data_IF_914483512007
#
_entry.id   IF_914483512007
#
_cell.length_a   1.000
_cell.length_b   1.000
_cell.length_c   1.000
_cell.angle_alpha   90.00
_cell.angle_beta   90.00
_cell.angle_gamma   90.00
#
_symmetry.space_group_name_H-M   'P 1'
#
loop_
_entity.id
_entity.type
_entity.pdbx_description
1 polymer ?
#
# COMPACT_ATOMS: atom_id res chain seq x y z
N UNK A 1 20.77 13.55 8.30
CA UNK A 1 19.88 14.18 6.97
C UNK A 1 18.76 13.16 6.72
N UNK A 2 17.15 13.73 6.68
CA UNK A 2 16.37 12.59 6.10
C UNK A 2 16.77 12.32 4.68
N UNK A 3 16.21 11.50 3.99
CA UNK A 3 16.28 11.34 2.96
C UNK A 3 15.71 11.65 1.99
N UNK A 4 15.79 12.48 0.82
CA UNK A 4 15.25 13.26 -0.43
C UNK A 4 14.21 12.34 -0.37
N UNK A 5 13.32 13.23 -0.72
CA UNK A 5 11.94 12.94 -2.09
C UNK A 5 12.45 11.38 -3.05
N UNK A 6 13.10 11.99 -4.12
CA UNK A 6 13.69 10.87 -4.48
C UNK A 6 14.29 9.53 -3.84
N UNK A 7 15.08 9.15 -2.86
CA UNK A 7 15.72 8.34 -2.41
C UNK A 7 14.32 7.53 -1.88
N UNK A 8 13.36 7.56 -1.05
CA UNK A 8 12.22 7.11 -0.88
C UNK A 8 11.95 6.25 -2.11
N UNK A 9 11.44 7.35 -3.26
CA UNK A 9 10.32 6.85 -4.19
C UNK A 9 12.05 5.53 -5.21
N UNK A 10 13.05 5.62 -4.89
CA UNK A 10 14.23 5.09 -5.88
C UNK A 10 14.72 3.85 -4.86
N UNK A 11 13.68 3.81 -3.45
CA UNK A 11 14.14 2.56 -2.76
C UNK A 11 12.63 1.88 -2.68
N UNK A 12 11.58 2.23 -3.01
CA UNK A 12 10.22 1.58 -3.15
C UNK A 12 10.42 1.02 -4.79
N UNK A 13 11.08 1.61 -6.01
CA UNK A 13 11.21 0.83 -7.18
C UNK A 13 12.17 0.07 -7.09
N UNK A 14 12.97 -0.07 -6.29
CA UNK A 14 13.89 -0.99 -6.31
C UNK A 14 13.17 -2.21 -5.75
N UNK A 15 12.47 -2.34 -4.60
CA UNK A 15 11.28 -2.85 -3.77
C UNK A 15 10.58 -3.81 -4.88
N UNK A 16 9.82 -2.80 -5.10
CA UNK A 16 9.19 -3.04 -6.45
C UNK A 16 9.66 -3.76 -7.58
N UNK A 17 10.49 -3.62 -7.93
CA UNK A 17 11.37 -4.44 -9.26
C UNK A 17 11.92 -5.55 -8.42
N UNK A 18 12.11 -5.64 -7.48
CA UNK A 18 12.87 -7.20 -6.78
C UNK A 18 11.51 -8.36 -6.75
N UNK A 19 10.18 -7.65 -6.50
CA UNK A 19 8.97 -8.66 -6.48
C UNK A 19 8.97 -8.49 -7.73
N UNK A 20 8.90 -7.92 -8.68
CA UNK A 20 8.59 -8.74 -10.26
C UNK A 20 10.06 -9.38 -10.51
N UNK A 21 10.74 -8.93 -10.52
CA UNK A 21 12.18 -10.08 -10.98
C UNK A 21 11.78 -11.62 -10.45
N UNK A 22 11.85 -11.82 -9.42
CA UNK A 22 11.57 -12.82 -8.47
C UNK A 22 10.43 -13.85 -8.57
N UNK A 23 9.00 -13.01 -9.57
CA UNK A 23 7.94 -13.60 -9.34
C UNK A 23 7.96 -13.80 -8.24
N UNK A 24 5.99 -13.88 -7.85
CA UNK A 24 5.66 -14.78 -6.40
C UNK A 24 5.55 -15.92 -6.33
N UNK A 25 5.87 -16.67 -7.11
CA UNK A 25 6.30 -17.86 -7.00
C UNK A 25 8.15 -18.81 -6.93
N UNK A 26 8.35 -17.39 -7.42
CA UNK A 26 10.22 -17.66 -7.33
C UNK A 26 10.76 -17.48 -5.73
N UNK A 27 9.80 -16.58 -4.45
CA UNK A 27 10.02 -16.18 -3.70
C UNK A 27 9.85 -17.43 -2.47
N UNK A 28 11.00 -17.78 -1.33
CA UNK A 28 10.40 -18.28 0.17
C UNK A 28 9.14 -17.30 0.28
N UNK A 29 8.42 -17.72 1.36
CA UNK A 29 6.91 -17.32 1.37
C UNK A 29 7.57 -16.10 2.65
N UNK A 30 8.68 -16.25 3.42
CA UNK A 30 9.35 -15.19 4.59
C UNK A 30 10.04 -14.26 3.53
N UNK A 31 10.53 -14.49 2.45
CA UNK A 31 11.05 -13.21 1.64
C UNK A 31 10.18 -13.04 1.06
N UNK A 32 8.88 -12.98 0.27
CA UNK A 32 7.71 -12.84 0.33
C UNK A 32 6.97 -11.49 1.39
N UNK A 33 7.06 -12.45 2.14
CA UNK A 33 6.64 -11.02 2.85
C UNK A 33 7.21 -9.84 3.63
N UNK A 34 8.48 -10.25 3.24
CA UNK A 34 9.49 -9.42 3.82
C UNK A 34 9.69 -8.20 3.10
N UNK A 35 9.57 -8.53 1.53
CA UNK A 35 9.04 -7.48 0.63
C UNK A 35 7.81 -6.67 0.49
N UNK A 36 6.83 -7.48 0.80
CA UNK A 36 5.43 -6.77 1.00
C UNK A 36 5.35 -5.74 2.12
N UNK A 37 6.24 -6.19 3.45
CA UNK A 37 5.91 -5.17 4.45
C UNK A 37 6.84 -4.02 3.80
N UNK A 38 7.73 -4.27 3.41
CA UNK A 38 8.99 -3.17 3.43
C UNK A 38 8.22 -2.14 2.21
N UNK A 39 7.64 -2.48 0.90
CA UNK A 39 7.18 -1.91 0.27
C UNK A 39 5.96 -0.72 1.05
N UNK A 40 4.44 -1.80 2.12
CA UNK A 40 3.84 -0.83 2.38
C UNK A 40 4.30 0.27 3.65
N UNK A 41 5.84 -0.30 4.33
CA UNK A 41 6.38 0.90 5.15
C UNK A 41 6.53 1.85 4.30
N UNK A 42 7.44 1.85 3.26
CA UNK A 42 7.81 2.68 2.16
C UNK A 42 6.61 3.65 1.68
N UNK A 43 5.96 3.01 1.43
CA UNK A 43 4.51 3.61 0.84
C UNK A 43 3.94 4.73 2.24
N UNK A 44 4.00 4.25 3.35
CA UNK A 44 3.26 5.34 4.35
C UNK A 44 4.58 5.88 4.88
N UNK A 45 5.68 5.91 4.88
CA UNK A 45 6.80 6.89 4.64
C UNK A 45 6.59 7.92 3.76
N UNK A 46 6.47 7.67 2.80
CA UNK A 46 6.35 8.88 1.64
C UNK A 46 4.60 9.46 2.05
N UNK A 47 3.67 8.92 2.23
CA UNK A 47 2.37 9.51 2.24
C UNK A 47 2.50 10.56 3.74
N UNK A 48 2.74 9.87 4.68
CA UNK A 48 3.06 10.51 5.81
C UNK A 48 3.51 11.72 5.74
N UNK A 49 4.59 12.09 4.67
CA UNK A 49 6.01 13.33 4.56
C UNK A 49 5.49 14.11 3.50
N UNK A 50 4.72 13.52 2.55
CA UNK A 50 4.31 14.46 1.46
C UNK A 50 2.85 14.31 1.85
N UNK A 51 1.76 14.93 2.64
CA UNK A 51 0.58 15.00 2.88
C UNK A 51 0.19 15.45 1.51
N UNK A 52 -1.57 14.69 1.18
CA UNK A 52 -2.24 15.71 -0.02
C UNK A 52 -3.11 16.54 1.10
N UNK A 53 -3.43 17.71 0.45
CA UNK A 53 -4.18 18.90 1.30
C UNK A 53 -5.93 18.53 0.25
N UNK A 54 -6.96 18.63 0.86
CA UNK A 54 -8.36 18.67 0.38
C UNK A 54 -8.45 19.83 0.36
N UNK A 55 -9.00 20.57 -0.63
CA UNK A 55 -9.60 22.25 -0.91
C UNK A 55 -10.99 22.08 -0.82
N UNK A 56 -11.48 22.82 0.21
CA UNK A 56 -12.76 22.92 0.19
C UNK A 56 -13.93 23.27 -1.15
N UNK A 57 -13.35 23.86 -1.79
CA UNK A 57 -14.08 24.40 -2.80
C UNK A 57 -14.38 23.63 -3.60
N UNK A 58 -13.34 22.15 -3.87
CA UNK A 58 -13.40 20.89 -5.51
C UNK A 58 -14.13 20.05 -4.87
N UNK A 59 -15.50 19.61 -5.60
CA UNK A 59 -16.17 18.36 -5.36
C UNK A 59 -15.24 16.81 -4.91
N UNK A 60 -15.56 15.83 -4.10
CA UNK A 60 -14.98 15.18 -3.42
C UNK A 60 -14.48 14.24 -4.71
N UNK A 61 -14.67 14.06 -5.81
CA UNK A 61 -14.29 13.19 -6.96
C UNK A 61 -12.68 13.83 -7.81
N UNK A 62 -12.98 15.16 -7.72
CA UNK A 62 -11.65 15.96 -8.13
C UNK A 62 -10.94 16.07 -6.73
N UNK A 63 -10.83 16.31 -5.68
CA UNK A 63 -9.68 15.84 -4.32
C UNK A 63 -9.55 14.44 -4.65
N UNK A 64 -10.16 13.29 -4.70
CA UNK A 64 -9.51 12.31 -5.25
C UNK A 64 -8.82 11.89 -6.19
N UNK A 65 -8.59 12.64 -7.19
CA UNK A 65 -7.66 12.85 -8.91
C UNK A 65 -6.61 13.45 -8.26
N UNK A 66 -6.47 14.44 -7.61
CA UNK A 66 -5.45 14.96 -6.63
C UNK A 66 -4.32 13.82 -5.78
N UNK A 67 -5.43 12.91 -5.13
CA UNK A 67 -4.85 12.00 -4.55
C UNK A 67 -4.14 10.67 -5.52
N UNK A 68 -4.69 10.31 -6.83
CA UNK A 68 -4.52 9.83 -7.58
C UNK A 68 -2.89 10.64 -8.63
N UNK A 69 -3.06 11.28 -8.86
CA UNK A 69 -1.55 11.86 -9.17
C UNK A 69 -1.07 11.91 -8.11
N UNK A 70 -1.37 12.07 -6.59
CA UNK A 70 0.33 12.22 -5.91
C UNK A 70 0.61 10.72 -5.92
N UNK A 71 -0.23 9.89 -6.01
CA UNK A 71 0.26 8.59 -5.65
C UNK A 71 0.79 7.96 -6.72
N UNK A 72 0.63 7.88 -8.12
CA UNK A 72 1.30 8.05 -9.30
C UNK A 72 2.50 7.74 -9.39
N UNK A 73 3.06 8.45 -8.76
CA UNK A 73 4.84 8.04 -8.57
C UNK A 73 5.96 7.55 -7.59
N UNK A 74 4.12 6.42 -6.82
CA UNK A 74 5.29 5.23 -6.39
C UNK A 74 5.19 4.19 -7.31
N UNK A 75 4.38 4.70 -8.31
CA UNK A 75 4.35 2.94 -9.08
C UNK A 75 4.34 1.60 -8.80
N UNK A 76 3.07 1.91 -7.42
CA UNK A 76 2.22 0.73 -7.28
C UNK A 76 0.70 0.49 -7.49
N UNK A 77 0.90 -0.32 -8.37
CA UNK A 77 -0.47 -0.59 -8.95
C UNK A 77 -1.66 -0.75 -7.98
N UNK A 78 -1.39 -1.32 -6.66
CA UNK A 78 -2.21 -1.42 -5.78
C UNK A 78 -2.81 -0.15 -5.23
N UNK A 79 -1.94 0.64 -4.79
CA UNK A 79 -2.79 1.52 -3.92
C UNK A 79 -3.00 2.69 -5.36
N UNK A 80 -2.72 2.60 -6.29
CA UNK A 80 -3.28 3.40 -7.38
C UNK A 80 -4.64 3.38 -8.02
N UNK A 81 -4.97 1.63 -8.08
CA UNK A 81 -6.09 1.12 -8.21
C UNK A 81 -7.10 1.16 -6.83
N UNK A 82 -6.56 1.16 -5.79
CA UNK A 82 -7.57 1.58 -4.65
C UNK A 82 -8.32 3.15 -4.69
N UNK A 83 -7.18 4.19 -5.08
CA UNK A 83 -7.39 5.36 -5.13
C UNK A 83 -8.29 6.00 -6.34
N UNK A 84 -8.11 5.35 -7.71
CA UNK A 84 -8.98 5.36 -8.35
C UNK A 84 -10.25 4.61 -8.10
N UNK A 85 -10.66 3.50 -7.24
CA UNK A 85 -11.95 2.98 -6.74
C UNK A 85 -12.57 4.55 -5.96
N UNK A 86 -12.04 5.36 -5.25
CA UNK A 86 -12.41 6.10 -4.46
C UNK A 86 -12.63 7.49 -5.04
N UNK A 87 -12.52 7.54 -6.70
CA UNK A 87 -12.49 8.89 -7.69
C UNK A 87 -13.93 7.93 -8.23
N UNK A 88 -14.19 6.79 -8.52
CA UNK A 88 -15.37 5.95 -9.33
C UNK A 88 -16.49 5.99 -7.67
N UNK A 89 -16.09 5.87 -6.85
CA UNK A 89 -17.52 6.18 -5.97
C UNK A 89 -17.73 7.55 -5.44
N UNK A 90 -16.76 8.35 -5.46
CA UNK A 90 -16.96 9.82 -5.21
C UNK A 90 -18.40 10.69 -6.71
N UNK A 91 -17.74 10.10 -7.61
CA UNK A 91 -18.50 10.55 -8.66
C UNK A 91 -20.01 9.95 -8.72
N UNK A 92 -19.68 8.45 -8.41
CA UNK A 92 -21.53 7.97 -8.32
C UNK A 92 -22.18 8.20 -7.22
N UNK A 93 -21.50 8.70 -5.97
CA UNK A 93 -22.50 9.44 -4.96
C UNK A 93 -22.60 11.24 -5.85
N UNK A 94 -21.55 11.89 -5.83
CA UNK A 94 -22.17 12.73 -6.73
C UNK A 94 -23.34 13.02 -7.70
N UNK A 95 -23.59 12.27 -8.67
CA UNK A 95 -24.24 11.76 -9.53
C UNK A 95 -25.77 11.21 -8.77
N UNK A 96 -25.90 11.04 -7.40
CA UNK A 96 -26.94 10.48 -6.44
C UNK A 96 -26.90 8.54 -6.70
N UNK A 97 -25.90 7.88 -7.21
CA UNK A 97 -26.06 6.74 -7.51
C UNK A 97 -25.21 6.08 -5.85
N UNK A 98 -26.14 4.95 -5.08
CA UNK A 98 -25.31 4.67 -3.86
C UNK A 98 -25.33 3.65 -3.80
N UNK A 99 -24.76 2.70 -5.22
CA UNK A 99 -24.70 1.56 -5.53
C UNK A 99 -23.08 1.31 -4.59
N UNK A 100 -22.53 1.97 -4.25
CA UNK A 100 -20.65 1.78 -3.92
C UNK A 100 -21.27 2.54 -2.58
N UNK A 101 -20.51 1.91 -1.51
CA UNK A 101 -20.34 2.54 -0.09
C UNK A 101 -19.16 3.41 0.27
N UNK A 102 -18.75 4.71 0.12
CA UNK A 102 -17.88 5.25 0.38
C UNK A 102 -16.70 4.58 1.89
N UNK A 103 -15.54 4.53 1.97
CA UNK A 103 -14.53 4.06 2.35
C UNK A 103 -14.37 4.68 3.97
N UNK A 104 -15.29 6.16 3.94
CA UNK A 104 -15.44 6.85 4.92
C UNK A 104 -16.36 8.90 4.65
N UNK A 105 -16.14 9.61 5.24
CA UNK A 105 -16.30 10.74 5.51
C UNK A 105 -15.21 11.72 5.79
N UNK A 106 -14.34 11.56 5.92
CA UNK A 106 -13.11 12.20 6.51
C UNK A 106 -12.30 13.08 5.34
N UNK A 107 -11.15 13.72 5.82
CA UNK A 107 -10.29 14.16 4.44
C UNK A 107 -9.21 12.62 3.78
N UNK A 108 -9.29 13.18 2.43
CA UNK A 108 -8.37 12.35 1.70
C UNK A 108 -7.28 11.42 1.92
N UNK A 109 -6.66 12.67 2.94
CA UNK A 109 -5.16 12.10 3.42
C UNK A 109 -5.83 11.48 4.53
N UNK A 110 -6.67 11.68 5.28
CA UNK A 110 -7.12 10.87 6.47
C UNK A 110 -7.43 9.20 5.94
N UNK A 111 -7.94 9.52 5.05
CA UNK A 111 -8.66 7.96 4.79
C UNK A 111 -7.28 6.99 3.98
N UNK A 112 -6.21 8.14 3.06
CA UNK A 112 -5.55 7.44 2.30
C UNK A 112 -4.06 7.06 3.49
N UNK A 113 -4.03 7.46 4.45
CA UNK A 113 -3.42 7.57 5.79
C UNK A 113 -3.67 5.84 6.10
N UNK A 114 -4.99 6.10 6.51
CA UNK A 114 -5.97 4.81 7.17
C UNK A 114 -5.83 3.52 6.49
N UNK A 115 -6.16 3.68 5.07
CA UNK A 115 -6.03 2.56 3.85
C UNK A 115 -3.82 1.72 4.39
N UNK A 116 -3.39 2.76 4.11
CA UNK A 116 -1.59 2.39 3.70
C UNK A 116 -1.58 1.38 5.32
N UNK A 117 -1.71 2.49 6.55
CA UNK A 117 -1.73 1.83 7.59
C UNK A 117 -2.77 0.32 8.11
N UNK A 118 -3.84 0.16 6.84
CA UNK A 118 -4.13 -1.12 7.44
C UNK A 118 -3.73 -2.23 6.56
N UNK A 119 -2.69 -1.90 5.76
CA UNK A 119 -2.32 -2.37 4.36
C UNK A 119 -0.63 -3.39 5.05
N UNK A 120 0.07 -2.26 5.43
CA UNK A 120 1.52 -2.33 6.34
C UNK A 120 1.21 -3.47 7.67
N UNK A 121 0.04 -2.90 8.40
CA UNK A 121 -0.17 -4.02 9.69
C UNK A 121 -0.54 -5.25 9.13
N UNK A 122 -1.40 -5.04 8.58
CA UNK A 122 -1.64 -6.95 7.43
C UNK A 122 -0.28 -7.62 7.10
N UNK A 123 0.41 -6.91 6.26
CA UNK A 123 1.96 -7.27 5.47
C UNK A 123 2.83 -7.67 7.01
N UNK A 124 2.65 -7.01 7.70
CA UNK A 124 3.81 -7.63 9.46
C UNK A 124 2.84 -8.55 9.72
N UNK A 125 1.75 -8.62 9.64
CA UNK A 125 1.18 -10.58 10.79
C UNK A 125 1.28 -11.39 9.36
N UNK A 126 1.44 -11.21 8.04
CA UNK A 126 1.87 -12.01 7.30
C UNK A 126 3.57 -12.00 7.29
N UNK A 127 3.75 -11.40 7.57
CA UNK A 127 5.69 -11.53 7.90
C UNK A 127 5.48 -12.20 9.00
N UNK A 128 5.03 -11.79 10.50
CA UNK A 128 4.82 -12.85 11.79
C UNK A 128 4.76 -14.25 11.80
N UNK A 129 3.51 -13.99 10.73
CA UNK A 129 3.35 -16.23 10.81
C UNK A 129 3.88 -16.54 9.64
N UNK A 130 4.93 -15.96 8.69
CA UNK A 130 5.45 -16.35 8.01
C UNK A 130 6.88 -16.70 8.55
N UNK A 131 7.21 -16.13 9.33
CA UNK A 131 8.63 -16.18 10.24
C UNK A 131 8.33 -17.25 11.45
N UNK A 132 7.32 -17.75 11.97
CA UNK A 132 6.77 -18.50 12.94
C UNK A 132 6.70 -20.15 12.17
N UNK A 133 6.13 -19.93 10.89
CA UNK A 133 5.87 -21.11 10.52
C UNK A 133 7.46 -21.54 9.40
N UNK A 134 7.87 -20.98 8.48
CA UNK A 134 9.55 -20.54 7.92
C UNK A 134 10.54 -21.40 9.06
N UNK A 135 10.51 -21.00 10.39
CA UNK A 135 11.35 -21.83 11.39
C UNK A 135 10.68 -23.36 11.97
N UNK A 136 9.43 -23.61 11.93
CA UNK A 136 8.85 -25.23 12.41
C UNK A 136 9.29 -25.80 11.03
N UNK A 137 8.95 -25.69 9.48
CA UNK A 137 9.11 -26.81 8.76
C UNK A 137 10.59 -26.72 8.48
N UNK A 138 11.90 -26.55 9.32
CA UNK A 138 13.43 -26.78 8.83
C UNK A 138 14.39 -27.64 9.89
N UNK A 139 12.81 -28.38 10.69
CA UNK A 139 13.14 -29.13 12.18
C UNK A 139 12.46 -30.48 12.22
N UNK A 140 11.59 -30.60 11.65
CA UNK A 140 10.99 -32.05 11.84
C UNK A 140 11.21 -32.88 10.41
N UNK A 141 12.46 -33.07 10.16
CA UNK A 141 12.65 -33.70 8.75
C UNK A 141 13.84 -34.60 8.98
N UNK A 142 14.57 -34.73 10.47
CA UNK A 142 15.66 -35.28 10.78
C UNK A 142 15.78 -35.87 12.33
N UNK A 143 14.47 -36.50 12.83
CA UNK A 143 14.32 -37.41 13.43
C UNK A 143 14.09 -38.60 13.49
N UNK A 144 14.46 -39.72 12.21
CA UNK A 144 14.24 -41.08 11.90
C UNK A 144 15.17 -41.79 11.43
N UNK A 145 16.15 -41.82 12.50
CA UNK A 145 17.09 -43.08 12.38
C UNK A 145 17.01 -43.94 13.78
#
# INVERSE_FOLDING_TARGET
MAPTDQSLLDELSDTLAAIDRAGWDGLSHVARARLDYRKWKLIQDYVRRFPVVDRAHLIRSLQWRDVVEHVRDLNDLEILDWALQQVEIATHHEAGIQDLRPHGSGPCQTLLLRHVSGRKQKANLVLKWALANGGANGEARDQTE
#
